data_IF_789563892800
#
_entry.id   IF_789563892800
#
_cell.length_a   1.000
_cell.length_b   1.000
_cell.length_c   1.000
_cell.angle_alpha   90.00
_cell.angle_beta   90.00
_cell.angle_gamma   90.00
#
_symmetry.space_group_name_H-M   'P 1'
#
loop_
_entity.id
_entity.type
_entity.pdbx_description
1 polymer ?
#
# COMPACT_ATOMS: atom_id res chain seq x y z
N UNK A 1 0.91 5.09 -26.95
CA UNK A 1 1.67 5.98 -26.44
C UNK A 1 2.47 5.23 -25.38
N UNK A 2 4.00 5.89 -25.29
CA UNK A 2 4.54 4.60 -24.19
C UNK A 2 4.90 5.85 -22.73
N UNK A 3 4.26 4.88 -21.62
CA UNK A 3 4.13 5.41 -20.17
C UNK A 3 5.33 6.65 -19.98
N UNK A 4 5.20 7.09 -19.04
CA UNK A 4 6.11 8.61 -18.19
C UNK A 4 6.20 7.37 -17.83
N UNK A 5 7.91 8.41 -17.57
CA UNK A 5 8.79 8.16 -16.29
C UNK A 5 8.64 8.45 -14.97
N UNK A 6 7.67 9.78 -14.75
CA UNK A 6 7.15 9.46 -13.48
C UNK A 6 5.21 10.36 -13.93
N UNK A 7 4.49 9.62 -13.67
CA UNK A 7 3.62 9.22 -13.24
C UNK A 7 2.91 10.42 -11.54
N UNK A 8 1.95 11.23 -12.01
CA UNK A 8 1.31 12.14 -11.10
C UNK A 8 -0.47 11.43 -10.66
N UNK A 9 -0.06 10.97 -8.97
CA UNK A 9 -0.83 10.42 -8.33
C UNK A 9 -2.60 10.74 -9.21
N UNK A 10 -2.83 11.97 -9.39
CA UNK A 10 -4.34 12.49 -9.23
C UNK A 10 -4.79 12.29 -10.62
N UNK A 11 -3.35 12.19 -11.74
CA UNK A 11 -4.09 12.22 -13.44
C UNK A 11 -4.56 10.58 -13.26
N UNK A 12 -4.38 10.00 -12.14
CA UNK A 12 -4.94 8.02 -12.38
C UNK A 12 -5.86 8.29 -11.22
N UNK A 13 -6.28 9.21 -10.46
CA UNK A 13 -7.69 9.03 -9.94
C UNK A 13 -7.56 8.60 -8.68
N UNK A 14 -5.96 8.94 -8.24
CA UNK A 14 -5.97 9.01 -6.51
C UNK A 14 -6.52 10.39 -6.18
N UNK A 15 -7.56 10.55 -5.22
CA UNK A 15 -8.11 11.60 -4.73
C UNK A 15 -7.74 12.32 -3.09
N UNK A 16 -6.98 11.40 -2.61
CA UNK A 16 -6.09 12.05 -2.06
C UNK A 16 -6.96 12.77 -0.31
N UNK A 17 -8.43 12.44 -0.44
CA UNK A 17 -9.40 13.32 0.53
C UNK A 17 -9.25 12.87 1.85
N UNK A 18 -8.92 11.80 2.40
CA UNK A 18 -9.27 11.19 3.73
C UNK A 18 -10.49 10.18 3.19
N UNK A 19 -11.32 9.98 2.46
CA UNK A 19 -12.61 9.44 2.33
C UNK A 19 -12.68 8.33 1.32
N UNK A 20 -11.88 8.75 0.34
CA UNK A 20 -12.22 7.78 -0.51
C UNK A 20 -11.22 6.62 -0.52
N UNK A 21 -11.61 5.61 -1.45
CA UNK A 21 -10.58 4.11 -1.23
C UNK A 21 -10.20 4.75 -2.41
N UNK A 22 -8.74 4.96 -2.25
CA UNK A 22 -7.63 5.09 -3.34
C UNK A 22 -6.97 4.04 -3.94
N UNK A 23 -7.11 2.61 -3.15
CA UNK A 23 -6.75 1.03 -3.34
C UNK A 23 -6.72 0.66 -4.58
N UNK A 24 -7.73 0.68 -5.44
CA UNK A 24 -8.22 0.62 -6.79
C UNK A 24 -7.74 1.49 -7.83
N UNK A 25 -7.57 2.79 -7.76
CA UNK A 25 -6.74 3.43 -8.39
C UNK A 25 -5.12 3.85 -8.62
N UNK A 26 -4.64 3.24 -6.84
CA UNK A 26 -3.47 2.90 -7.18
C UNK A 26 -2.62 1.91 -7.60
N UNK A 27 -3.49 0.38 -7.22
CA UNK A 27 -3.20 -0.78 -7.76
C UNK A 27 -3.33 -0.78 -9.15
N UNK A 28 -4.21 -0.07 -10.59
CA UNK A 28 -4.45 -0.13 -11.80
C UNK A 28 -3.06 0.97 -11.81
N UNK A 29 -2.32 1.58 -11.18
CA UNK A 29 -1.32 2.40 -11.82
C UNK A 29 0.31 2.10 -11.69
N UNK A 30 -0.07 0.77 -10.26
CA UNK A 30 1.04 0.65 -10.13
C UNK A 30 1.51 -1.06 -11.31
N UNK A 31 0.33 -1.58 -11.61
CA UNK A 31 0.38 -2.34 -12.52
C UNK A 31 0.92 -2.06 -13.99
N UNK A 32 0.08 -0.66 -14.53
CA UNK A 32 0.58 -0.26 -15.53
C UNK A 32 2.03 0.18 -15.99
N UNK A 33 2.22 0.76 -15.03
CA UNK A 33 4.25 1.21 -14.82
C UNK A 33 5.14 0.28 -14.57
N UNK A 34 4.33 -1.16 -14.07
CA UNK A 34 5.26 -2.36 -13.93
C UNK A 34 5.08 -2.93 -15.22
N UNK A 35 3.90 -3.27 -15.78
CA UNK A 35 4.25 -4.07 -17.15
C UNK A 35 5.16 -2.84 -17.99
N UNK A 36 4.63 -1.82 -18.27
CA UNK A 36 5.69 -0.93 -18.91
C UNK A 36 7.01 -0.64 -18.52
N UNK A 37 7.79 -0.91 -17.38
CA UNK A 37 8.97 -0.94 -17.03
C UNK A 37 9.26 -2.33 -17.30
N UNK A 38 8.79 -3.70 -17.41
CA UNK A 38 8.63 -4.57 -17.80
C UNK A 38 9.35 -4.89 -19.50
N UNK A 39 8.40 -3.90 -20.22
CA UNK A 39 8.67 -3.98 -21.50
C UNK A 39 9.36 -3.01 -21.92
N UNK A 40 10.11 -1.79 -21.52
CA UNK A 40 11.17 -0.96 -21.24
C UNK A 40 12.37 -1.47 -20.76
N UNK A 41 12.59 -2.35 -19.68
CA UNK A 41 13.63 -2.42 -18.68
C UNK A 41 14.53 -0.87 -17.86
N UNK A 42 12.97 0.09 -17.69
CA UNK A 42 13.73 0.95 -17.02
C UNK A 42 12.56 1.45 -16.12
N UNK A 43 12.69 1.45 -14.95
CA UNK A 43 12.23 1.89 -13.47
C UNK A 43 11.36 3.09 -13.62
N UNK A 44 10.39 3.32 -13.60
CA UNK A 44 9.24 4.97 -13.27
C UNK A 44 8.54 4.73 -11.94
N UNK A 45 8.35 6.59 -11.73
CA UNK A 45 8.19 6.22 -10.56
C UNK A 45 6.51 6.96 -9.93
N UNK A 46 5.89 6.67 -9.23
CA UNK A 46 4.53 7.58 -8.73
C UNK A 46 4.86 8.34 -7.96
N UNK A 47 4.24 9.70 -8.69
CA UNK A 47 4.47 11.04 -8.04
C UNK A 47 2.80 11.16 -7.09
N UNK A 48 3.00 11.23 -6.15
CA UNK A 48 2.02 11.16 -5.02
C UNK A 48 1.92 12.97 -3.98
N UNK A 49 1.36 13.30 -4.70
CA UNK A 49 1.39 14.89 -3.96
C UNK A 49 0.46 15.02 -2.65
N UNK A 50 0.29 16.17 -1.87
CA UNK A 50 0.21 16.26 -0.53
C UNK A 50 -1.55 15.85 -0.09
N UNK A 51 -1.77 14.86 0.28
CA UNK A 51 -3.19 14.29 0.92
C UNK A 51 -3.12 13.24 1.98
N UNK A 52 -4.69 12.86 2.25
CA UNK A 52 -4.77 11.93 2.93
C UNK A 52 -5.36 10.54 1.81
N UNK A 53 -4.16 9.47 1.39
CA UNK A 53 -4.76 8.10 0.54
C UNK A 53 -5.64 7.05 1.98
N UNK A 54 -6.66 6.77 1.14
CA UNK A 54 -7.58 5.76 1.95
C UNK A 54 -7.12 4.56 1.21
N UNK A 55 -6.55 3.68 1.58
CA UNK A 55 -6.41 2.04 1.29
C UNK A 55 -7.49 0.86 2.16
N UNK A 56 -8.18 0.58 1.55
CA UNK A 56 -9.09 -0.36 2.59
C UNK A 56 -9.23 -1.81 2.12
N UNK A 57 -9.60 -2.71 2.87
CA UNK A 57 -9.74 -3.94 2.69
C UNK A 57 -8.65 -4.86 2.25
N UNK A 58 -8.04 -4.59 1.46
CA UNK A 58 -6.94 -5.48 0.46
C UNK A 58 -5.55 -4.65 0.13
N UNK A 59 -4.57 -5.51 0.51
CA UNK A 59 -3.14 -5.09 -0.25
C UNK A 59 -2.93 -4.33 -1.30
N UNK A 60 -1.96 -3.70 -2.06
CA UNK A 60 -1.86 -3.33 -3.23
C UNK A 60 -1.08 -4.06 -3.45
N UNK A 61 -1.33 -4.93 -4.33
CA UNK A 61 -0.06 -5.69 -4.86
C UNK A 61 1.44 -4.92 -5.66
N UNK A 62 2.46 -4.95 -5.13
CA UNK A 62 3.89 -3.89 -6.25
C UNK A 62 4.24 -4.35 -6.95
N UNK A 63 4.08 -3.86 -7.79
CA UNK A 63 5.45 -4.64 -9.04
C UNK A 63 7.05 -3.65 -8.80
N UNK A 64 7.79 -4.86 -9.52
CA UNK A 64 9.45 -4.34 -9.44
C UNK A 64 9.84 -3.27 -10.11
N UNK A 65 10.67 -2.04 -10.46
CA UNK A 65 10.83 -1.31 -10.81
C UNK A 65 10.09 0.05 -10.68
N UNK A 66 9.17 -0.33 -10.07
CA UNK A 66 8.23 0.92 -9.69
C UNK A 66 8.14 2.06 -8.10
N UNK A 67 8.93 2.83 -8.24
CA UNK A 67 8.78 3.66 -7.17
C UNK A 67 7.88 4.56 -6.69
N UNK A 68 7.87 4.83 -5.45
CA UNK A 68 6.58 5.62 -5.09
C UNK A 68 7.21 7.02 -4.19
N UNK A 69 7.07 8.12 -4.39
CA UNK A 69 7.54 9.32 -4.08
C UNK A 69 6.52 10.34 -3.38
N UNK A 70 6.12 10.42 -2.49
CA UNK A 70 5.20 11.86 -1.70
C UNK A 70 5.88 13.03 -1.82
N UNK A 71 4.99 14.33 -1.08
CA UNK A 71 5.58 15.51 -1.46
C UNK A 71 6.32 15.66 0.04
N UNK A 72 6.16 15.07 0.94
CA UNK A 72 7.07 15.38 2.34
C UNK A 72 5.99 14.42 3.11
N UNK A 73 6.78 14.40 4.47
CA UNK A 73 6.53 13.79 6.21
C UNK A 73 5.45 15.62 6.68
N UNK A 74 4.44 14.49 7.12
CA UNK A 74 3.37 15.28 7.07
C UNK A 74 2.35 15.92 5.83
N UNK A 75 2.97 15.47 4.76
CA UNK A 75 2.00 15.75 3.42
C UNK A 75 1.59 14.83 2.80
N UNK A 76 2.04 13.66 2.87
CA UNK A 76 1.15 12.64 1.67
C UNK A 76 1.48 11.42 2.83
N UNK A 77 0.21 10.70 3.34
CA UNK A 77 -0.26 9.99 4.24
C UNK A 77 -0.81 8.75 3.35
N UNK A 78 -0.71 7.62 3.74
CA UNK A 78 -1.55 6.40 3.53
C UNK A 78 -2.02 6.07 4.49
N UNK A 79 -3.65 6.12 4.75
CA UNK A 79 -3.89 5.70 5.89
C UNK A 79 -4.54 4.26 5.26
N UNK A 80 -4.11 3.42 6.37
CA UNK A 80 -4.58 1.72 6.11
C UNK A 80 -6.02 1.25 6.98
N UNK A 81 -6.69 0.66 6.79
CA UNK A 81 -7.94 0.41 7.21
C UNK A 81 -8.91 -0.81 7.06
N UNK A 82 -9.22 -1.72 7.52
CA UNK A 82 -9.82 -2.72 7.12
C UNK A 82 -11.40 -3.01 8.04
N UNK A 83 -12.48 -2.30 7.70
CA UNK A 83 -13.09 -2.42 8.34
C UNK A 83 -14.63 -3.43 7.65
N UNK A 84 -13.89 -3.81 6.29
CA UNK A 84 -14.68 -4.99 5.47
C UNK A 84 -14.09 -6.46 5.43
N UNK A 85 -13.12 -6.53 6.32
CA UNK A 85 -12.39 -7.78 6.45
C UNK A 85 -11.60 -7.46 8.24
N UNK A 86 -11.75 -7.50 8.98
CA UNK A 86 -11.09 -6.33 10.41
C UNK A 86 -10.30 -7.52 11.03
N UNK A 87 -9.83 -8.76 10.55
CA UNK A 87 -9.02 -9.97 10.91
C UNK A 87 -7.64 -10.17 9.62
N UNK A 88 -7.95 -9.32 8.58
CA UNK A 88 -6.94 -9.09 7.49
C UNK A 88 -6.05 -7.93 7.16
N UNK A 89 -4.76 -8.33 7.26
CA UNK A 89 -3.79 -7.25 7.11
C UNK A 89 -4.22 -6.57 5.61
N UNK A 90 -3.68 -5.29 5.78
CA UNK A 90 -4.02 -3.84 4.89
C UNK A 90 -2.59 -3.41 4.63
N UNK A 91 -1.58 -4.07 3.81
CA UNK A 91 -0.21 -3.43 3.39
C UNK A 91 -0.04 -2.33 2.44
N UNK A 92 0.41 -1.32 2.06
CA UNK A 92 0.44 -0.26 1.42
C UNK A 92 1.28 -1.31 -0.04
N UNK A 93 2.26 -2.03 0.21
CA UNK A 93 3.20 -2.28 -0.83
C UNK A 93 3.39 -4.08 -0.44
N UNK A 94 2.24 -5.20 -1.17
CA UNK A 94 2.57 -6.60 -0.88
C UNK A 94 2.85 -6.78 -2.19
N UNK A 95 4.07 -8.40 -1.68
CA UNK A 95 4.89 -8.46 -2.71
C UNK A 95 5.34 -9.90 -2.04
N UNK A 96 4.83 -11.16 -2.38
CA UNK A 96 4.36 -12.94 -1.88
C UNK A 96 4.72 -13.56 -2.69
N UNK A 97 5.10 -14.74 -2.78
CA UNK A 97 5.06 -16.31 -3.30
C UNK A 97 3.90 -16.70 -3.70
N UNK A 98 2.92 -16.55 -3.07
CA UNK A 98 1.25 -16.81 -3.33
C UNK A 98 0.39 -15.99 -4.61
N UNK A 99 0.68 -14.81 -4.72
CA UNK A 99 0.44 -13.63 -5.69
C UNK A 99 1.59 -13.37 -6.79
N UNK A 100 2.44 -13.63 -6.50
CA UNK A 100 3.46 -12.78 -7.43
C UNK A 100 4.42 -13.48 -7.71
N UNK A 101 4.67 -15.20 -7.09
CA UNK A 101 5.33 -15.74 -7.73
C UNK A 101 6.92 -15.38 -6.93
N UNK A 102 6.63 -14.80 -5.58
CA UNK A 102 7.86 -14.29 -5.33
C UNK A 102 9.33 -15.20 -4.31
N UNK A 103 10.18 -15.03 -4.92
CA UNK A 103 11.26 -15.57 -4.77
C UNK A 103 12.53 -15.77 -5.76
N UNK A 104 13.57 -16.57 -5.83
CA UNK A 104 14.60 -16.02 -6.21
C UNK A 104 15.15 -14.83 -7.25
N UNK A 105 14.15 -15.72 -8.39
CA UNK A 105 14.48 -15.29 -9.53
C UNK A 105 13.55 -14.06 -9.69
N UNK A 106 11.89 -14.10 -8.63
CA UNK A 106 11.00 -12.86 -8.95
C UNK A 106 10.67 -12.22 -8.00
N UNK A 107 11.67 -11.25 -7.53
CA UNK A 107 11.87 -10.05 -6.14
C UNK A 107 11.60 -8.47 -6.28
N UNK A 108 11.25 -8.11 -5.70
CA UNK A 108 11.17 -6.76 -5.10
C UNK A 108 12.52 -5.99 -6.05
N UNK A 109 12.44 -5.57 -7.05
CA UNK A 109 14.19 -4.84 -7.33
C UNK A 109 13.68 -3.50 -7.45
N UNK A 110 15.00 -2.20 -7.98
CA UNK A 110 14.70 -1.55 -8.51
C UNK A 110 13.53 -0.39 -7.74
N UNK A 111 13.09 -0.51 -6.45
CA UNK A 111 12.09 0.20 -6.24
C UNK A 111 12.73 0.97 -4.67
N UNK A 112 12.13 1.96 -4.62
CA UNK A 112 12.29 3.66 -3.72
C UNK A 112 10.80 4.01 -3.02
N UNK A 113 11.36 3.62 -1.74
CA UNK A 113 9.52 3.97 -1.53
C UNK A 113 10.00 5.16 -0.11
N UNK A 114 9.91 6.60 -0.95
CA UNK A 114 10.47 7.89 -0.20
C UNK A 114 9.06 9.31 0.12
N UNK A 115 9.77 9.81 1.37
CA UNK A 115 8.63 11.24 1.10
C UNK A 115 7.47 10.91 1.63
N UNK A 116 6.70 10.10 2.21
CA UNK A 116 5.22 9.83 2.63
C UNK A 116 5.24 9.23 4.18
N UNK A 117 4.00 9.29 4.46
CA UNK A 117 3.67 8.73 5.61
C UNK A 117 2.73 7.10 5.61
N UNK A 118 2.69 5.91 6.60
CA UNK A 118 2.01 5.08 6.33
C UNK A 118 1.30 5.38 7.69
N UNK A 119 -0.17 5.54 7.69
CA UNK A 119 -0.91 5.14 9.57
C UNK A 119 -1.70 3.86 9.07
N UNK A 120 -0.90 3.23 10.13
CA UNK A 120 -1.86 1.65 10.28
C UNK A 120 -2.89 1.73 11.39
N UNK A 121 -3.46 2.83 11.60
CA UNK A 121 -3.87 2.97 12.66
C UNK A 121 -5.32 2.29 12.90
N UNK A 122 -6.25 2.30 11.72
CA UNK A 122 -7.42 2.06 11.25
C UNK A 122 -7.26 0.34 11.06
N UNK A 123 -5.64 0.00 10.91
CA UNK A 123 -6.20 -1.48 10.78
C UNK A 123 -6.37 -2.40 12.08
N UNK A 124 -7.28 -3.42 12.08
CA UNK A 124 -7.55 -4.37 12.74
C UNK A 124 -6.67 -5.75 12.47
N UNK A 125 -6.29 -6.17 13.69
CA UNK A 125 -5.44 -7.17 13.58
C UNK A 125 -6.24 -8.66 14.52
N UNK A 126 -5.82 -9.78 14.28
CA UNK A 126 -6.15 -10.61 15.56
C UNK A 126 -5.58 -10.61 17.28
N UNK A 127 -4.65 -9.74 17.26
CA UNK A 127 -3.04 -9.57 17.96
C UNK A 127 -3.86 -8.36 18.56
N UNK A 128 -4.52 -7.43 18.40
CA UNK A 128 -5.09 -6.17 19.05
C UNK A 128 -6.07 -6.38 20.10
N UNK A 129 -6.59 -7.48 20.58
CA UNK A 129 -7.43 -8.30 21.84
C UNK A 129 -6.53 -8.61 23.13
N UNK A 130 -5.41 -8.11 22.81
CA UNK A 130 -4.01 -8.09 24.42
C UNK A 130 -4.69 -8.20 25.58
N UNK A 131 -5.56 -7.29 25.76
CA UNK A 131 -6.57 -6.65 27.16
C UNK A 131 -7.85 -7.39 27.50
N UNK A 132 -8.55 -8.55 26.45
CA UNK A 132 -9.43 -9.05 26.56
C UNK A 132 -9.09 -10.59 27.53
N UNK A 133 -8.35 -10.82 28.23
CA UNK A 133 -7.52 -11.94 28.25
C UNK A 133 -7.32 -11.81 29.92
N UNK A 134 -7.65 -10.56 30.39
CA UNK A 134 -7.64 -9.81 32.12
C UNK A 134 -8.54 -10.18 32.87
N UNK A 135 -8.72 -11.23 33.83
CA UNK A 135 -9.33 -11.06 34.85
C UNK A 135 -10.82 -12.60 34.59
N UNK A 136 -10.60 -13.50 34.40
CA UNK A 136 -11.03 -14.65 34.78
C UNK A 136 -10.10 -15.99 35.42
N UNK A 137 -9.64 -16.10 36.41
CA UNK A 137 -9.19 -17.12 36.54
C UNK A 137 -8.77 -16.66 38.35
N UNK A 138 -9.09 -16.30 39.00
CA UNK A 138 -9.09 -15.66 40.66
C UNK A 138 -10.04 -15.63 41.27
N UNK A 139 -10.79 -16.92 41.69
CA UNK A 139 -11.77 -17.57 42.41
C UNK A 139 -12.38 -18.69 42.77
N UNK A 140 -11.22 -19.68 42.78
CA UNK A 140 -12.21 -20.60 44.03
C UNK A 140 -10.43 -21.80 44.00
N UNK A 141 -10.42 -21.38 45.69
CA UNK A 141 -9.27 -22.10 46.50
C UNK A 141 -9.79 -22.74 47.58
#
# INVERSE_FOLDING_TARGET
>A
MTAPSTADAHEYGLVGDGTADDRPALQKLVDALGDATAAAGRPRTVRVPAGRYVIRDRPVLWRSGVSLIGAGRGATCFALANPGAPTQPVPLAWFTTAQHGAGRDDHIADVTFAHFEIDGSGVETEEDNVLAGGDADAAER
#
